data_IF_537219683773
#
_entry.id   IF_537219683773
#
_cell.length_a   1.000
_cell.length_b   1.000
_cell.length_c   1.000
_cell.angle_alpha   90.00
_cell.angle_beta   90.00
_cell.angle_gamma   90.00
#
_symmetry.space_group_name_H-M   'P 1'
#
loop_
_entity.id
_entity.type
_entity.pdbx_description
1 polymer ?
#
# COMPACT_ATOMS: atom_id res chain seq x y z
N UNK A 1 -13.88 4.88 -9.06
CA UNK A 1 -13.23 3.66 -7.85
C UNK A 1 -14.22 4.81 -6.78
N UNK A 2 -14.88 4.63 -6.04
CA UNK A 2 -15.36 5.24 -4.67
C UNK A 2 -14.71 5.25 -3.99
N UNK A 3 -14.17 6.03 -3.23
CA UNK A 3 -12.81 6.51 -2.05
C UNK A 3 -13.44 6.14 -0.69
N UNK A 4 -13.33 6.24 0.74
CA UNK A 4 -13.43 6.03 1.89
C UNK A 4 -12.43 5.92 2.66
N UNK A 5 -12.46 6.40 3.84
CA UNK A 5 -11.76 6.84 5.26
C UNK A 5 -12.41 6.34 6.45
N UNK A 6 -12.85 5.32 6.52
CA UNK A 6 -13.25 4.78 7.95
C UNK A 6 -12.70 3.68 8.34
N UNK A 7 -12.83 3.65 9.54
CA UNK A 7 -12.33 2.43 9.72
C UNK A 7 -13.03 0.68 9.33
N UNK A 8 -12.03 -0.12 9.12
CA UNK A 8 -12.10 -1.50 8.43
C UNK A 8 -13.20 -2.13 9.63
N UNK A 9 -14.17 -2.66 8.43
CA UNK A 9 -15.53 -3.31 9.16
C UNK A 9 -14.63 -4.80 9.14
N UNK A 10 -15.69 -5.30 10.07
CA UNK A 10 -15.34 -7.14 9.51
C UNK A 10 -15.37 -8.01 8.63
N UNK A 11 -16.00 -7.28 7.75
CA UNK A 11 -15.77 -7.73 6.59
C UNK A 11 -15.00 -7.78 5.36
N UNK A 12 -14.48 -6.09 5.64
CA UNK A 12 -13.50 -5.42 4.75
C UNK A 12 -12.30 -6.29 5.35
N UNK A 13 -11.84 -6.88 6.65
CA UNK A 13 -11.20 -7.27 7.12
C UNK A 13 -10.61 -8.80 6.82
N UNK A 14 -11.98 -9.90 6.94
CA UNK A 14 -12.00 -11.06 6.35
C UNK A 14 -11.78 -11.14 4.95
N UNK A 15 -11.96 -10.07 3.82
CA UNK A 15 -11.56 -10.10 2.45
C UNK A 15 -10.08 -9.54 2.35
N UNK A 16 -9.81 -8.70 3.44
CA UNK A 16 -8.01 -8.52 3.18
C UNK A 16 -7.72 -9.63 3.42
N UNK A 17 -7.88 -10.41 4.96
CA UNK A 17 -7.18 -11.68 5.15
C UNK A 17 -7.09 -12.69 4.13
N UNK A 18 -8.12 -12.76 3.40
CA UNK A 18 -8.31 -14.21 2.05
C UNK A 18 -7.13 -13.70 1.02
N UNK A 19 -7.18 -12.23 1.30
CA UNK A 19 -6.39 -11.74 0.33
C UNK A 19 -5.21 -11.93 0.24
N UNK A 20 -4.85 -11.65 1.26
CA UNK A 20 -3.29 -11.97 1.90
C UNK A 20 -2.67 -12.64 2.08
N UNK A 21 -3.75 -13.82 2.50
CA UNK A 21 -3.29 -15.54 2.11
C UNK A 21 -2.81 -15.74 0.93
N UNK A 22 -3.39 -15.45 -0.16
CA UNK A 22 -3.35 -15.67 -1.26
C UNK A 22 -2.27 -14.85 -2.04
N UNK A 23 -1.90 -14.11 -1.87
CA UNK A 23 -0.47 -13.51 -1.83
C UNK A 23 0.80 -14.14 -1.62
N UNK A 24 0.07 -14.42 -0.31
CA UNK A 24 1.52 -15.20 0.72
C UNK A 24 2.10 -16.39 -0.18
N UNK A 25 1.53 -16.72 -0.77
CA UNK A 25 0.97 -18.03 -1.29
C UNK A 25 1.71 -17.83 -3.24
N UNK A 26 1.62 -16.75 -3.41
CA UNK A 26 2.11 -16.35 -5.04
C UNK A 26 3.51 -16.48 -5.29
N UNK A 27 3.67 -16.90 -6.49
CA UNK A 27 5.35 -17.66 -6.41
C UNK A 27 6.06 -16.45 -6.65
N UNK A 28 5.53 -15.19 -7.17
CA UNK A 28 6.19 -13.80 -6.84
C UNK A 28 6.25 -13.19 -5.45
N UNK A 29 6.13 -13.48 -4.33
CA UNK A 29 5.93 -13.07 -3.20
C UNK A 29 7.91 -12.72 -3.11
N UNK A 30 7.90 -11.69 -2.25
CA UNK A 30 9.73 -11.73 -1.65
C UNK A 30 9.52 -12.71 -0.57
N UNK A 31 11.22 -13.32 -0.95
CA UNK A 31 11.25 -14.04 0.11
C UNK A 31 11.37 -13.40 2.04
N UNK A 32 11.37 -11.93 1.73
CA UNK A 32 11.43 -11.20 3.18
C UNK A 32 9.68 -11.40 3.28
N UNK A 33 8.51 -11.48 2.61
CA UNK A 33 7.08 -11.54 3.28
C UNK A 33 6.79 -12.71 3.26
N UNK A 34 7.28 -13.45 2.52
CA UNK A 34 7.21 -15.64 2.52
C UNK A 34 7.73 -15.80 3.76
N UNK A 35 9.19 -15.49 4.79
CA UNK A 35 9.69 -15.75 6.03
C UNK A 35 9.65 -14.84 6.85
N UNK A 36 9.11 -13.76 6.68
CA UNK A 36 8.98 -13.49 8.28
C UNK A 36 7.20 -12.39 7.95
N UNK A 37 6.62 -12.26 6.77
CA UNK A 37 5.32 -11.28 6.57
C UNK A 37 4.60 -12.73 7.83
N UNK A 38 3.69 -11.56 8.42
CA UNK A 38 2.38 -12.01 9.50
C UNK A 38 1.24 -11.12 8.87
N UNK A 39 0.22 -12.47 8.73
CA UNK A 39 -1.34 -12.04 8.46
C UNK A 39 -1.89 -10.95 9.54
N UNK A 40 -1.97 -11.13 10.41
CA UNK A 40 -2.66 -11.03 11.39
C UNK A 40 -1.64 -9.53 12.44
N UNK A 41 -0.66 -9.98 12.29
CA UNK A 41 -0.23 -8.75 12.40
C UNK A 41 -0.26 -7.36 11.59
N UNK A 42 -0.11 -7.94 10.37
CA UNK A 42 -0.23 -6.81 9.04
C UNK A 42 -1.74 -6.52 9.41
N UNK A 43 -3.01 -7.17 9.52
CA UNK A 43 -4.24 -7.06 9.98
C UNK A 43 -4.50 -5.80 11.00
N UNK A 44 -3.62 -6.22 12.07
CA UNK A 44 -3.66 -5.43 13.15
C UNK A 44 -3.24 -3.63 12.90
N UNK A 45 -2.40 -3.75 12.22
CA UNK A 45 -1.85 -2.45 11.87
C UNK A 45 -2.44 -1.71 11.11
N UNK A 46 -3.10 -2.42 9.83
CA UNK A 46 -4.55 -1.70 9.11
C UNK A 46 -5.03 -1.25 9.98
N UNK A 47 -5.58 -2.03 10.69
CA UNK A 47 -6.91 -1.96 11.57
C UNK A 47 -6.71 -0.86 12.36
N UNK A 48 -5.23 -0.31 13.18
CA UNK A 48 -4.99 0.94 13.91
C UNK A 48 -4.87 2.16 12.84
N UNK A 49 -4.20 1.62 11.66
CA UNK A 49 -4.03 2.95 10.79
C UNK A 49 -4.96 3.28 10.31
N UNK A 50 -6.71 2.71 9.32
CA UNK A 50 -7.66 2.68 9.57
C UNK A 50 -8.59 3.45 11.20
N UNK A 51 -8.25 3.06 11.94
CA UNK A 51 -9.23 3.82 13.14
C UNK A 51 -8.39 5.47 13.06
N UNK A 52 -7.44 5.38 12.68
CA UNK A 52 -6.92 6.96 12.49
C UNK A 52 -6.41 7.79 11.03
N UNK A 53 -7.52 7.27 10.36
CA UNK A 53 -7.87 7.99 9.10
C UNK A 53 -6.73 7.63 8.15
N UNK A 54 -5.78 7.24 8.41
CA UNK A 54 -4.85 6.57 7.41
C UNK A 54 -5.05 5.61 6.19
N UNK A 55 -6.21 5.04 6.38
CA UNK A 55 -6.50 3.76 4.95
C UNK A 55 -7.60 4.50 4.57
N UNK A 56 -7.42 4.48 3.15
CA UNK A 56 -7.91 4.25 1.79
C UNK A 56 -8.69 3.18 1.59
N UNK A 57 -10.12 3.16 1.71
CA UNK A 57 -11.08 2.26 0.99
C UNK A 57 -11.54 2.68 -0.63
N UNK A 58 -11.28 1.28 -1.67
CA UNK A 58 -11.62 1.31 -2.48
C UNK A 58 -12.79 0.70 -3.35
N UNK A 59 -13.96 0.99 -3.75
CA UNK A 59 -15.28 0.27 -3.89
C UNK A 59 -15.63 0.93 -5.26
N UNK A 60 -15.89 -0.20 -6.12
CA UNK A 60 -16.91 0.00 -7.31
C UNK A 60 -18.28 -0.53 -6.62
N UNK A 61 -19.56 0.28 -7.02
CA UNK A 61 -20.61 0.03 -6.44
C UNK A 61 -20.30 -0.25 -4.89
N UNK A 62 -20.93 -1.50 -4.51
CA UNK A 62 -21.04 -1.95 -3.08
C UNK A 62 -19.50 -3.37 -2.86
N UNK A 63 -19.04 -3.22 -4.10
CA UNK A 63 -17.55 -4.24 -3.98
C UNK A 63 -16.43 -3.85 -3.52
N UNK A 64 -16.21 -4.02 -2.47
CA UNK A 64 -15.15 -3.57 -1.87
C UNK A 64 -13.37 -4.00 -2.69
N UNK A 65 -12.56 -3.35 -2.95
CA UNK A 65 -11.83 -3.41 -4.31
C UNK A 65 -10.21 -3.31 -3.86
N UNK A 66 -9.98 -2.69 -2.48
CA UNK A 66 -8.63 -2.72 -1.97
C UNK A 66 -8.78 -1.58 -1.26
N UNK A 67 -7.37 -1.37 -0.41
CA UNK A 67 -6.85 -0.26 0.07
C UNK A 67 -5.86 0.11 -0.28
N UNK A 68 -5.52 1.53 0.04
CA UNK A 68 -3.91 1.84 0.30
C UNK A 68 -3.74 2.87 1.74
N UNK A 69 -2.91 2.43 2.51
CA UNK A 69 -2.38 3.04 3.76
C UNK A 69 -1.30 3.44 3.31
N UNK A 70 -1.44 5.14 3.97
CA UNK A 70 -0.56 6.15 3.66
C UNK A 70 0.02 6.71 5.08
N UNK A 71 0.79 7.40 5.32
CA UNK A 71 1.77 8.30 6.28
C UNK A 71 1.88 10.13 5.82
N UNK A 72 2.11 10.88 6.92
CA UNK A 72 1.86 12.37 5.99
C UNK A 72 3.18 12.44 7.06
N UNK A 73 4.45 13.22 6.71
CA UNK A 73 5.36 14.11 7.85
C UNK A 73 6.52 14.10 7.32
N UNK A 74 7.33 14.48 8.05
CA UNK A 74 8.62 14.66 7.53
C UNK A 74 9.77 13.47 7.57
N UNK A 75 10.71 13.64 6.81
CA UNK A 75 11.71 12.95 6.56
C UNK A 75 13.06 13.58 6.58
N UNK A 76 14.28 12.97 7.53
CA UNK A 76 14.95 13.72 8.50
C UNK A 76 16.02 14.78 7.29
N UNK A 77 16.16 14.09 5.76
CA UNK A 77 17.18 14.71 4.39
C UNK A 77 16.14 16.01 3.90
N UNK A 78 14.89 16.42 4.56
CA UNK A 78 14.23 17.38 3.75
C UNK A 78 13.29 18.11 4.86
N UNK A 79 12.72 19.93 4.77
CA UNK A 79 11.70 20.55 5.42
C UNK A 79 10.47 20.34 5.24
N UNK A 80 10.34 19.35 3.97
CA UNK A 80 8.81 19.44 2.93
C UNK A 80 8.27 18.36 3.68
N UNK A 81 7.33 18.12 3.75
CA UNK A 81 6.08 17.05 4.05
C UNK A 81 6.16 15.81 2.87
N UNK A 82 5.59 14.72 3.57
CA UNK A 82 6.03 13.95 1.97
C UNK A 82 4.88 13.13 2.92
N UNK A 83 3.64 12.63 1.50
CA UNK A 83 3.06 11.56 1.29
C UNK A 83 3.48 10.14 0.96
N UNK A 84 3.54 9.29 1.81
CA UNK A 84 4.42 7.91 1.88
C UNK A 84 3.21 7.33 1.83
N UNK A 85 3.63 5.92 0.63
CA UNK A 85 2.74 4.76 0.15
C UNK A 85 3.29 3.99 1.46
N UNK A 86 2.68 3.54 2.72
CA UNK A 86 2.74 2.57 3.57
C UNK A 86 2.71 1.21 2.87
N UNK A 87 1.33 1.02 2.55
CA UNK A 87 0.68 -0.31 2.15
C UNK A 87 -0.47 -0.25 0.65
N UNK A 88 -0.46 -1.21 0.00
CA UNK A 88 -1.38 -1.04 -1.47
C UNK A 88 -1.78 -2.07 -1.35
N UNK A 89 -2.79 -2.62 -1.32
CA UNK A 89 -3.63 -4.06 -1.46
C UNK A 89 -4.83 -4.16 -2.49
N UNK A 90 -4.94 -4.99 -3.58
CA UNK A 90 -5.97 -4.91 -4.18
C UNK A 90 -6.53 -6.21 -4.40
N UNK A 91 -8.00 -5.90 -3.91
CA UNK A 91 -8.64 -7.58 -3.86
C UNK A 91 -8.96 -8.47 -5.21
N UNK A 92 -9.00 -9.54 -4.97
CA UNK A 92 -9.07 -10.65 -5.82
C UNK A 92 -10.03 -9.79 -7.55
N UNK A 93 -9.83 -9.86 -8.63
CA UNK A 93 -10.76 -9.75 -9.82
C UNK A 93 -10.44 -7.88 -9.74
N UNK A 94 -9.90 -7.08 -9.52
CA UNK A 94 -10.01 -5.76 -9.39
C UNK A 94 -8.39 -5.28 -9.93
N UNK A 95 -8.63 -4.87 -11.52
CA UNK A 95 -7.59 -4.53 -12.65
C UNK A 95 -7.37 -2.77 -12.22
N UNK A 96 -6.36 -3.05 -12.50
CA UNK A 96 -5.85 -1.13 -12.67
C UNK A 96 -5.83 -0.59 -11.55
N UNK A 97 -5.96 -1.29 -10.30
CA UNK A 97 -6.20 -0.96 -8.86
C UNK A 97 -4.89 0.00 -8.95
N UNK A 98 -3.43 0.14 -9.23
CA UNK A 98 -2.37 0.81 -8.62
C UNK A 98 -2.32 2.18 -9.72
N UNK A 99 -3.35 2.39 -10.66
CA UNK A 99 -3.24 3.67 -10.81
C UNK A 99 -4.22 4.84 -9.95
N UNK A 100 -5.35 3.95 -9.50
CA UNK A 100 -6.20 4.48 -8.74
C UNK A 100 -5.46 5.08 -7.35
N UNK A 101 -4.63 3.98 -6.89
CA UNK A 101 -4.12 4.09 -5.54
C UNK A 101 -2.75 5.35 -5.97
N UNK A 102 -2.15 5.56 -7.12
CA UNK A 102 -1.11 6.41 -7.42
C UNK A 102 -1.95 8.23 -7.35
N UNK A 103 -3.88 8.07 -8.03
CA UNK A 103 -4.38 9.46 -8.22
C UNK A 103 -4.69 9.43 -6.67
N UNK A 104 -4.41 8.73 -5.74
CA UNK A 104 -5.35 8.97 -3.91
C UNK A 104 -4.09 9.61 -3.45
N UNK A 105 -2.76 9.02 -3.33
CA UNK A 105 -2.12 9.27 -3.41
C UNK A 105 -1.55 10.56 -3.64
N UNK A 106 -1.76 11.36 -5.31
CA UNK A 106 -1.57 12.78 -5.17
C UNK A 106 -2.90 13.45 -4.96
N UNK A 107 -3.77 13.40 -4.53
CA UNK A 107 -5.39 13.63 -4.15
C UNK A 107 -4.58 14.40 -2.45
N UNK A 108 -4.49 12.80 -1.36
CA UNK A 108 -3.69 12.98 -0.39
C UNK A 108 -2.81 14.06 -0.12
N UNK A 109 -1.54 13.84 -1.16
CA UNK A 109 -0.36 14.79 -0.93
C UNK A 109 -0.90 16.33 -1.20
N UNK A 110 -1.87 16.62 -2.10
CA UNK A 110 -2.23 18.13 -2.09
C UNK A 110 -3.31 18.39 -0.54
N UNK A 111 -4.27 17.33 -0.66
CA UNK A 111 -5.09 18.21 1.00
C UNK A 111 -4.25 18.01 2.31
N UNK A 112 -3.14 17.42 2.18
CA UNK A 112 -2.12 17.91 3.28
C UNK A 112 -0.76 18.63 3.03
N UNK A 113 -1.05 19.37 1.94
CA UNK A 113 0.11 19.80 1.49
C UNK A 113 1.79 19.65 1.48
N UNK A 114 1.79 18.06 1.01
CA UNK A 114 2.69 17.61 0.48
C UNK A 114 3.66 17.92 -0.89
N UNK A 115 4.92 17.87 -0.29
CA UNK A 115 5.38 18.32 -1.74
C UNK A 115 6.14 16.92 -2.36
N UNK A 116 5.94 15.91 -2.05
CA UNK A 116 6.41 14.87 -2.50
C UNK A 116 5.59 13.66 -2.08
N UNK A 117 5.68 12.66 -3.06
CA UNK A 117 4.83 11.33 -2.72
C UNK A 117 6.24 10.60 -2.83
N UNK A 118 6.27 9.21 -1.99
CA UNK A 118 7.40 8.38 -2.12
C UNK A 118 6.30 7.33 -1.40
N UNK A 119 6.51 6.06 -2.89
CA UNK A 119 5.70 4.69 -3.06
C UNK A 119 6.85 3.87 -3.10
N UNK A 120 6.27 2.50 -3.02
CA UNK A 120 7.52 1.75 -2.93
C UNK A 120 7.11 0.32 -3.55
N UNK A 121 7.76 -1.19 -3.61
CA UNK A 121 7.22 -2.02 -3.98
C UNK A 121 8.61 -3.04 -2.87
N UNK A 122 8.07 -3.23 -1.91
CA UNK A 122 8.91 -4.40 -0.90
C UNK A 122 8.60 -5.72 -1.34
N UNK A 123 7.20 -6.22 -1.70
CA UNK A 123 7.15 -7.00 -1.33
C UNK A 123 6.82 -8.47 -2.63
N UNK A 124 7.28 -7.67 -3.73
CA UNK A 124 7.49 -8.65 -5.04
C UNK A 124 8.42 -7.83 -5.42
N UNK A 125 9.39 -9.40 -5.47
CA UNK A 125 11.13 -9.65 -6.01
C UNK A 125 11.11 -9.12 -7.43
N UNK A 126 9.98 -9.41 -8.33
CA UNK A 126 10.02 -9.58 -9.65
C UNK A 126 9.43 -8.56 -10.74
N UNK A 127 9.36 -7.32 -10.32
CA UNK A 127 8.31 -6.04 -10.85
C UNK A 127 8.49 -4.71 -11.33
N UNK A 128 8.72 -5.20 -12.57
CA UNK A 128 8.89 -4.45 -13.43
C UNK A 128 7.23 -3.86 -13.78
N UNK A 129 6.84 -4.41 -13.40
CA UNK A 129 4.91 -4.24 -13.77
C UNK A 129 4.64 -3.07 -12.50
N UNK A 130 4.63 -2.93 -11.21
CA UNK A 130 4.43 -2.01 -10.40
C UNK A 130 5.50 -1.00 -11.22
N UNK A 131 6.61 -0.93 -10.83
CA UNK A 131 7.59 0.19 -10.92
C UNK A 131 7.15 0.83 -12.56
N UNK A 132 6.69 -0.15 -13.54
CA UNK A 132 6.25 0.52 -14.61
C UNK A 132 4.73 1.14 -14.52
N UNK A 133 4.10 0.65 -13.49
CA UNK A 133 2.59 1.19 -13.48
C UNK A 133 2.87 3.13 -12.46
N UNK A 134 3.80 2.88 -11.44
CA UNK A 134 4.16 4.26 -11.13
C UNK A 134 4.85 5.41 -11.97
N UNK A 135 6.00 4.45 -12.94
CA UNK A 135 6.70 5.56 -13.60
C UNK A 135 5.56 5.83 -14.91
N UNK A 136 4.21 5.68 -15.37
CA UNK A 136 3.28 5.75 -16.18
C UNK A 136 2.47 7.05 -15.52
N UNK A 137 2.23 6.85 -14.11
CA UNK A 137 1.80 7.75 -13.57
C UNK A 137 2.69 9.13 -13.11
N UNK A 138 3.49 9.07 -13.38
CA UNK A 138 4.99 10.30 -13.23
C UNK A 138 5.89 10.33 -12.18
N UNK A 139 6.02 9.00 -11.36
CA UNK A 139 6.97 8.80 -10.29
C UNK A 139 8.51 8.59 -11.06
N UNK A 140 9.53 8.68 -10.33
CA UNK A 140 10.55 8.31 -10.99
C UNK A 140 11.04 7.49 -9.97
N UNK A 141 11.77 6.45 -10.06
CA UNK A 141 12.77 5.33 -9.61
C UNK A 141 14.45 6.51 -9.02
N UNK A 142 14.04 6.66 -7.67
CA UNK A 142 15.27 7.18 -7.03
C UNK A 142 15.85 6.21 -5.60
N UNK A 143 15.73 4.76 -5.39
CA UNK A 143 16.10 4.62 -4.53
C UNK A 143 15.87 3.10 -4.62
N UNK A 144 16.92 2.52 -4.24
CA UNK A 144 16.43 0.38 -3.90
C UNK A 144 17.04 0.73 -2.71
N UNK A 145 16.14 -0.91 -2.25
CA UNK A 145 16.13 -1.10 -0.49
C UNK A 145 16.96 -2.33 -0.71
N UNK A 146 17.72 -2.54 0.21
CA UNK A 146 18.58 -4.01 0.96
C UNK A 146 18.52 -4.67 1.87
N UNK A 147 18.09 -6.09 2.14
CA UNK A 147 17.53 -6.32 3.01
C UNK A 147 18.53 -7.77 3.89
N UNK A 148 18.99 -7.60 4.91
CA UNK A 148 20.22 -9.11 5.47
C UNK A 148 19.59 -9.39 6.86
N UNK A 149 19.57 -10.82 6.43
CA UNK A 149 18.27 -11.13 7.98
C UNK A 149 20.19 -11.26 8.78
N UNK A 150 19.51 -11.31 10.23
CA UNK A 150 20.54 -11.36 11.11
C UNK A 150 20.17 -12.49 11.90
N UNK A 151 21.11 -13.50 11.57
CA UNK A 151 21.02 -15.06 12.55
C UNK A 151 21.71 -14.72 14.25
N UNK A 152 20.28 -15.18 14.82
CA UNK A 152 20.80 -14.88 16.08
C UNK A 152 21.02 -16.05 16.97
#
# INVERSE_FOLDING_TARGET
MDTRRTALTRAERRILHQTLLAWKTHKTISWLMERYGDIEHTLTCLGNMSARGQVVKFYEGDRFCGILAFDIGYVWWTPHRVCSEVFVLATEGTHGFQRHAAAELERLAKEYDASLIVAGNMFQVDNNLIGNGYKKCGFRQECSTYVKEIIK
#
